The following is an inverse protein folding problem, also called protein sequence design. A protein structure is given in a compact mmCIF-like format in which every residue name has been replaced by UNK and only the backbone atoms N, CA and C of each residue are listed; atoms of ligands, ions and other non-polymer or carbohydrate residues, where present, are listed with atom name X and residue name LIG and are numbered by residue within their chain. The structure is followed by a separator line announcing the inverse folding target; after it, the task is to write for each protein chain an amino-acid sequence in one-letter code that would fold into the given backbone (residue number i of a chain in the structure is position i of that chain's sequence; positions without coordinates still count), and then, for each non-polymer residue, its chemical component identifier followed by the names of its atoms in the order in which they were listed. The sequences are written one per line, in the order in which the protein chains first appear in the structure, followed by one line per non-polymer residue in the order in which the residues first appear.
data_IF_742661400544
#
_entry.id   IF_742661400544
#
_cell.length_a   1.000
_cell.length_b   1.000
_cell.length_c   1.000
_cell.angle_alpha   90.00
_cell.angle_beta   90.00
_cell.angle_gamma   90.00
#
_symmetry.space_group_name_H-M   'P 1'
#
loop_
_entity.id
_entity.type
_entity.pdbx_description
1 polymer ?
#
# COMPACT_ATOMS: atom_id res chain seq x y z
N UNK A 1 -22.80 4.09 10.59
CA UNK A 1 -22.70 3.15 11.54
C UNK A 1 -21.60 2.15 11.04
N UNK A 2 -21.63 1.92 9.71
CA UNK A 2 -20.68 0.61 9.34
C UNK A 2 -19.25 0.72 9.16
N UNK A 3 -18.79 2.27 9.17
CA UNK A 3 -17.52 1.97 9.11
C UNK A 3 -17.01 1.84 10.85
N UNK A 4 -17.21 1.79 11.95
CA UNK A 4 -16.53 1.46 12.97
C UNK A 4 -16.03 -0.09 12.85
N UNK A 5 -17.70 -0.77 12.70
CA UNK A 5 -17.15 -2.81 12.54
C UNK A 5 -16.39 -3.12 11.85
N UNK A 6 -16.25 -2.42 10.59
CA UNK A 6 -15.05 -2.76 9.65
C UNK A 6 -13.64 -2.31 10.30
N UNK A 7 -13.51 -1.07 10.94
CA UNK A 7 -12.34 -0.65 11.63
C UNK A 7 -12.06 -1.43 12.12
N UNK A 8 -12.55 -2.36 13.01
CA UNK A 8 -12.45 -2.94 14.16
C UNK A 8 -12.37 -4.29 14.00
N UNK A 9 -12.62 -5.19 13.12
CA UNK A 9 -12.75 -6.56 12.21
C UNK A 9 -11.07 -5.74 11.25
N UNK A 10 -10.46 -5.02 10.77
CA UNK A 10 -9.34 -4.90 10.44
C UNK A 10 -7.86 -4.99 11.43
N UNK A 11 -8.64 -4.33 12.73
CA UNK A 11 -8.05 -4.10 13.52
C UNK A 11 -7.59 -5.77 14.06
N UNK A 12 -8.81 -6.30 14.72
CA UNK A 12 -8.44 -7.44 15.30
C UNK A 12 -7.49 -8.88 14.20
N UNK A 13 -8.06 -8.58 12.69
CA UNK A 13 -7.27 -9.25 11.62
C UNK A 13 -5.60 -8.90 11.87
N UNK A 14 -5.35 -7.54 12.07
CA UNK A 14 -3.92 -7.37 12.03
C UNK A 14 -2.85 -7.43 13.42
N UNK A 15 -3.87 -7.47 14.56
CA UNK A 15 -3.03 -8.08 15.96
C UNK A 15 -3.16 -9.72 15.88
N UNK A 16 -4.14 -10.40 14.98
CA UNK A 16 -3.87 -11.88 14.93
C UNK A 16 -2.86 -12.54 14.26
N UNK A 17 -2.25 -11.49 12.97
CA UNK A 17 -1.19 -11.64 12.34
C UNK A 17 -0.06 -11.63 13.15
N UNK A 18 -0.29 -10.56 13.77
CA UNK A 18 1.21 -9.72 14.49
C UNK A 18 1.30 -11.15 15.70
N UNK A 19 0.24 -11.76 16.46
CA UNK A 19 0.38 -12.42 16.93
C UNK A 19 1.15 -13.93 16.02
N UNK A 20 0.33 -14.03 15.20
CA UNK A 20 1.29 -15.45 14.61
C UNK A 20 2.70 -15.47 14.20
N UNK A 21 3.23 -13.76 13.73
CA UNK A 21 4.68 -14.07 13.62
C UNK A 21 5.25 -14.29 14.85
N UNK A 22 4.87 -13.34 15.66
CA UNK A 22 5.11 -13.10 17.21
C UNK A 22 5.44 -14.75 17.41
N UNK A 23 4.65 -15.94 17.45
CA UNK A 23 4.88 -17.00 17.93
C UNK A 23 5.53 -17.60 16.78
N UNK A 24 5.68 -17.79 15.44
CA UNK A 24 6.44 -18.32 14.55
C UNK A 24 8.14 -17.79 14.84
N UNK A 25 8.45 -16.68 15.06
CA UNK A 25 9.93 -16.22 15.80
C UNK A 25 9.96 -16.96 17.01
N UNK A 26 8.92 -16.98 17.97
CA UNK A 26 9.53 -17.64 19.34
C UNK A 26 9.60 -19.19 18.86
N UNK A 27 9.03 -19.55 18.12
CA UNK A 27 9.27 -21.50 17.68
C UNK A 27 11.02 -21.82 17.11
N UNK A 28 10.69 -20.27 16.39
CA UNK A 28 12.16 -20.98 15.67
C UNK A 28 13.20 -20.53 16.51
N UNK A 29 13.62 -19.56 17.00
CA UNK A 29 14.70 -19.40 18.17
C UNK A 29 14.22 -20.72 19.22
N UNK A 30 13.67 -20.98 19.92
CA UNK A 30 13.47 -22.38 20.71
C UNK A 30 14.23 -23.53 19.80
N UNK A 31 13.36 -24.14 18.52
CA UNK A 31 14.12 -24.85 17.37
C UNK A 31 15.67 -24.81 17.39
N UNK A 32 15.72 -23.72 16.89
CA UNK A 32 17.46 -23.55 17.02
C UNK A 32 18.40 -23.51 17.89
N UNK A 33 18.16 -23.15 19.55
CA UNK A 33 18.92 -23.74 20.63
C UNK A 33 18.59 -25.01 21.17
N UNK A 34 17.42 -25.47 20.50
CA UNK A 34 17.06 -27.33 20.72
C UNK A 34 18.62 -27.90 19.99
N UNK A 35 18.65 -27.51 18.32
CA UNK A 35 19.01 -27.85 17.67
C UNK A 35 20.96 -27.77 17.98
N UNK A 36 21.22 -26.41 18.36
CA UNK A 36 22.23 -25.92 18.91
C UNK A 36 22.71 -26.97 20.18
N UNK A 37 21.53 -27.40 21.15
CA UNK A 37 21.99 -28.63 22.42
C UNK A 37 22.33 -29.84 21.80
N UNK A 38 21.26 -30.29 20.94
CA UNK A 38 21.62 -31.43 20.35
C UNK A 38 22.94 -31.72 19.39
N UNK A 39 23.51 -31.15 18.98
CA UNK A 39 24.95 -30.68 18.28
C UNK A 39 25.66 -31.16 19.52
N UNK A 40 25.92 -29.95 20.31
CA UNK A 40 26.28 -29.94 21.57
C UNK A 40 26.87 -31.37 22.37
N UNK A 41 25.57 -31.87 22.37
CA UNK A 41 25.56 -33.21 23.24
C UNK A 41 25.70 -34.76 22.43
N UNK A 42 25.94 -34.20 21.14
CA UNK A 42 26.55 -35.43 19.92
C UNK A 42 27.53 -35.36 20.30
N UNK A 43 28.66 -33.87 20.39
CA UNK A 43 29.84 -33.78 20.01
C UNK A 43 30.36 -34.42 21.54
N UNK A 44 29.60 -34.18 22.67
CA UNK A 44 30.21 -34.66 23.84
C UNK A 44 30.29 -36.02 24.22
N UNK A 45 29.12 -36.62 23.46
CA UNK A 45 29.01 -38.07 23.30
C UNK A 45 30.35 -38.76 22.36
N UNK A 46 30.58 -38.07 21.57
CA UNK A 46 31.66 -38.68 20.41
C UNK A 46 32.96 -38.80 21.32
N UNK A 47 33.38 -37.79 21.67
CA UNK A 47 34.33 -37.46 22.84
C UNK A 47 34.56 -38.32 23.98
N UNK A 48 33.46 -38.98 24.41
CA UNK A 48 33.77 -39.52 25.80
C UNK A 48 33.28 -41.21 24.91
N UNK A 49 32.93 -41.82 23.51
CA UNK A 49 33.78 -42.83 23.30
C UNK A 49 35.02 -42.67 22.89
N UNK A 50 35.51 -42.12 21.93
CA UNK A 50 36.96 -41.50 21.57
C UNK A 50 37.20 -41.92 23.08
N UNK A 51 37.27 -41.24 24.28
CA UNK A 51 38.11 -41.81 25.70
C UNK A 51 38.10 -43.16 25.87
N UNK A 52 37.11 -43.93 25.79
CA UNK A 52 36.67 -45.14 26.13
C UNK A 52 37.54 -46.29 24.52
N UNK A 53 37.52 -45.43 23.47
CA UNK A 53 37.97 -46.65 22.39
C UNK A 53 39.78 -46.59 22.48
N UNK A 54 40.40 -45.13 23.01
CA UNK A 54 41.73 -44.73 22.58
C UNK A 54 42.28 -44.73 23.93
N UNK A 55 41.95 -45.08 24.73
CA UNK A 55 42.36 -44.51 26.33
C UNK A 55 43.32 -43.87 26.81
N UNK A 56 42.63 -42.49 26.48
CA UNK A 56 43.17 -41.16 26.43
C UNK A 56 43.39 -40.71 27.90
N UNK A 57 42.75 -41.23 28.95
CA UNK A 57 42.59 -41.18 30.09
C UNK A 57 42.64 -42.04 31.10
N UNK A 58 43.29 -41.82 32.31
CA UNK A 58 43.30 -42.57 33.79
C UNK A 58 42.23 -41.96 34.40
N UNK A 59 41.37 -41.68 34.23
CA UNK A 59 40.27 -41.16 34.70
C UNK A 59 38.95 -41.35 35.05
N UNK A 60 38.34 -42.16 35.99
CA UNK A 60 36.89 -42.90 35.80
C UNK A 60 35.94 -41.88 34.76
N UNK A 61 35.14 -43.46 34.27
CA UNK A 61 33.78 -43.14 33.23
C UNK A 61 32.91 -41.52 33.80
N UNK A 62 32.61 -41.54 35.44
CA UNK A 62 31.96 -40.82 36.05
C UNK A 62 32.27 -39.41 35.62
N UNK A 63 33.82 -39.03 35.77
CA UNK A 63 34.33 -38.08 35.59
C UNK A 63 34.51 -37.28 34.32
N UNK A 64 34.20 -38.00 33.38
CA UNK A 64 35.15 -37.58 31.94
C UNK A 64 33.94 -36.63 31.44
N UNK A 65 32.78 -36.45 32.12
CA UNK A 65 32.78 -34.61 31.46
C UNK A 65 32.75 -33.20 31.82
N UNK A 66 33.96 -33.78 33.12
CA UNK A 66 34.45 -32.69 33.76
C UNK A 66 35.40 -32.09 33.23
N UNK A 67 35.83 -33.78 32.63
CA UNK A 67 37.11 -33.16 31.34
C UNK A 67 37.18 -32.26 29.77
N UNK A 68 35.90 -32.04 29.45
CA UNK A 68 35.48 -31.69 28.48
C UNK A 68 35.32 -29.92 28.97
N UNK A 69 35.88 -29.50 28.14
CA UNK A 69 35.40 -27.33 27.80
C UNK A 69 35.16 -26.91 27.13
N UNK A 70 34.12 -25.94 27.11
CA UNK A 70 33.96 -25.26 25.61
C UNK A 70 33.41 -23.99 25.85
N UNK A 71 35.11 -23.64 25.53
CA UNK A 71 35.79 -21.66 25.82
C UNK A 71 34.69 -21.17 24.96
N UNK A 72 34.38 -21.27 23.71
CA UNK A 72 33.64 -20.77 22.75
C UNK A 72 32.49 -21.73 21.87
N UNK A 73 31.42 -21.49 21.22
CA UNK A 73 30.45 -21.90 20.55
C UNK A 73 30.83 -23.21 19.42
N UNK A 74 32.08 -22.88 18.99
CA UNK A 74 32.86 -23.56 17.85
C UNK A 74 34.18 -24.79 18.16
N UNK A 75 34.25 -24.16 19.44
CA UNK A 75 35.57 -24.80 20.31
C UNK A 75 35.03 -25.79 21.05
N UNK A 76 35.44 -27.07 21.35
CA UNK A 76 35.69 -27.83 22.31
C UNK A 76 37.17 -28.44 22.67
N UNK A 77 37.21 -28.33 24.01
CA UNK A 77 38.74 -29.11 24.30
C UNK A 77 38.51 -30.05 25.14
N UNK A 78 39.43 -31.29 25.14
CA UNK A 78 39.21 -32.38 26.27
C UNK A 78 40.48 -32.82 26.48
N UNK A 79 40.70 -33.14 27.83
CA UNK A 79 42.03 -32.96 28.70
C UNK A 79 42.69 -34.55 28.20
N UNK A 80 43.86 -34.71 27.95
CA UNK A 80 44.41 -36.13 27.26
C UNK A 80 45.87 -36.14 28.48
N UNK A 81 45.82 -37.41 29.06
CA UNK A 81 47.27 -38.15 29.70
C UNK A 81 48.09 -38.75 28.60
N UNK A 82 48.00 -39.26 27.94
CA UNK A 82 48.78 -39.97 26.44
C UNK A 82 48.32 -38.99 25.05
N UNK A 83 49.21 -38.85 24.58
CA UNK A 83 49.72 -38.23 23.52
C UNK A 83 48.99 -39.15 21.85
N UNK A 84 48.16 -39.04 21.45
CA UNK A 84 47.53 -40.09 20.89
C UNK A 84 48.16 -39.99 19.20
N UNK A 85 48.93 -41.21 18.61
CA UNK A 85 48.97 -41.16 16.91
C UNK A 85 47.68 -40.15 16.53
N UNK A 86 48.51 -39.57 14.81
CA UNK A 86 47.57 -38.73 13.98
C UNK A 86 46.91 -39.61 13.37
N UNK A 87 46.53 -40.53 12.99
CA UNK A 87 46.27 -41.39 12.45
C UNK A 87 44.68 -42.01 12.77
N UNK A 88 45.26 -42.49 14.08
CA UNK A 88 44.03 -43.35 15.12
C UNK A 88 43.63 -42.19 15.32
N UNK A 89 43.85 -40.70 15.94
CA UNK A 89 42.88 -40.39 16.47
C UNK A 89 41.38 -39.46 15.56
N UNK A 90 42.25 -39.06 14.17
CA UNK A 90 41.46 -39.14 12.86
C UNK A 90 40.21 -40.03 12.64
N UNK A 91 40.65 -41.35 12.24
CA UNK A 91 40.08 -42.31 12.30
C UNK A 91 38.83 -42.98 13.30
N UNK A 92 39.52 -42.94 14.53
CA UNK A 92 38.96 -43.04 15.41
C UNK A 92 37.25 -42.00 16.03
N UNK A 93 37.81 -40.61 15.66
CA UNK A 93 36.85 -39.44 15.85
C UNK A 93 36.09 -39.29 14.70
N UNK A 94 36.28 -39.69 13.38
CA UNK A 94 35.53 -39.48 12.54
C UNK A 94 34.56 -40.98 12.76
N UNK A 95 35.11 -42.22 13.67
CA UNK A 95 34.00 -42.95 13.49
C UNK A 95 32.74 -42.53 14.89
N UNK A 96 33.19 -41.94 15.90
CA UNK A 96 32.94 -41.39 16.88
C UNK A 96 31.57 -40.41 16.34
N UNK A 97 31.85 -39.52 15.39
CA UNK A 97 31.23 -38.45 14.48
C UNK A 97 29.95 -38.97 13.93
N UNK A 98 30.45 -40.12 13.22
CA UNK A 98 29.04 -41.23 12.43
C UNK A 98 28.27 -41.40 13.22
N UNK A 99 28.88 -42.30 14.12
CA UNK A 99 27.70 -43.19 15.11
C UNK A 99 26.31 -42.20 15.96
N UNK A 100 27.47 -40.60 16.19
CA UNK A 100 26.44 -39.53 16.79
C UNK A 100 26.13 -38.34 16.22
N UNK A 101 25.99 -38.29 14.99
CA UNK A 101 25.25 -37.87 13.88
C UNK A 101 25.67 -36.58 13.66
N UNK A 102 27.30 -36.42 13.59
CA UNK A 102 28.33 -35.09 13.69
C UNK A 102 28.57 -35.00 12.28
N UNK A 103 27.58 -34.37 11.18
CA UNK A 103 28.24 -34.64 10.04
C UNK A 103 28.38 -33.20 9.55
N UNK A 104 29.60 -32.63 10.25
CA UNK A 104 30.58 -31.56 9.62
C UNK A 104 31.68 -31.40 10.11
N UNK A 105 32.27 -30.15 9.13
CA UNK A 105 34.04 -30.29 9.18
C UNK A 105 34.16 -29.69 10.65
N UNK A 106 35.33 -30.75 11.15
CA UNK A 106 35.77 -30.49 11.95
C UNK A 106 37.15 -30.49 12.07
N UNK A 107 38.08 -29.44 12.35
CA UNK A 107 39.52 -29.16 12.55
C UNK A 107 39.95 -29.57 13.53
N UNK A 108 41.03 -30.70 13.62
CA UNK A 108 41.78 -31.55 15.03
C UNK A 108 43.09 -31.38 15.10
N UNK A 109 43.51 -30.72 16.55
CA UNK A 109 44.37 -30.10 17.10
C UNK A 109 45.41 -30.65 18.50
N UNK A 110 46.05 -31.23 18.38
CA UNK A 110 46.71 -31.85 19.93
C UNK A 110 47.64 -31.33 20.46
N UNK A 111 46.77 -30.13 21.75
CA UNK A 111 48.34 -29.34 22.38
C UNK A 111 48.72 -30.10 23.20
N UNK A 112 49.98 -30.16 23.39
CA UNK A 112 51.42 -30.56 24.68
C UNK A 112 52.08 -29.52 25.17
N UNK A 113 51.21 -29.80 26.35
CA UNK A 113 51.53 -28.70 27.83
C UNK A 113 53.26 -28.33 27.68
N UNK A 114 53.81 -29.54 27.83
CA UNK A 114 55.64 -29.65 27.36
C UNK A 114 56.57 -28.78 26.82
N UNK A 115 55.11 -28.85 25.06
CA UNK A 115 56.16 -27.85 24.13
C UNK A 115 55.51 -26.82 24.09
N UNK A 116 54.36 -26.23 25.06
CA UNK A 116 53.24 -25.17 24.71
C UNK A 116 53.05 -24.60 23.47
N UNK A 117 52.38 -25.59 22.48
CA UNK A 117 51.84 -25.62 21.28
C UNK A 117 51.61 -26.72 20.26
N UNK A 118 51.13 -26.83 19.66
CA UNK A 118 50.10 -27.81 18.72
C UNK A 118 51.43 -28.51 18.35
N UNK A 119 51.41 -30.17 18.30
CA UNK A 119 52.27 -31.09 17.85
C UNK A 119 51.99 -30.86 16.69
N UNK A 120 50.59 -31.85 16.19
CA UNK A 120 49.85 -31.81 14.65
C UNK A 120 48.31 -31.25 14.60
N UNK A 121 48.24 -31.07 13.68
CA UNK A 121 46.73 -30.26 13.34
C UNK A 121 46.40 -31.65 12.15
N UNK A 122 44.93 -32.04 11.66
CA UNK A 122 44.34 -32.78 11.11
C UNK A 122 42.70 -32.39 10.59
N UNK A 123 42.77 -32.43 9.48
CA UNK A 123 40.71 -31.77 9.29
C UNK A 123 40.13 -33.20 9.26
N UNK A 124 38.85 -33.20 9.38
CA UNK A 124 37.73 -34.53 9.14
C UNK A 124 37.26 -33.68 8.61
N UNK A 125 36.64 -34.38 7.33
CA UNK A 125 35.61 -33.71 6.60
C UNK A 125 34.38 -34.89 6.69
N UNK A 126 33.45 -34.31 6.64
CA UNK A 126 31.58 -35.14 6.70
C UNK A 126 31.40 -35.34 5.34
N UNK A 127 31.86 -34.28 4.39
CA UNK A 127 31.27 -34.30 3.12
C UNK A 127 32.77 -34.90 2.22
N UNK A 128 31.69 -35.54 1.06
CA UNK A 128 32.77 -36.33 0.20
C UNK A 128 33.91 -35.75 -0.35
N UNK A 129 34.93 -36.68 -0.47
CA UNK A 129 36.14 -36.85 -0.60
C UNK A 129 36.17 -35.99 -2.41
N UNK A 130 36.79 -34.39 -2.39
CA UNK A 130 37.17 -33.57 -3.19
C UNK A 130 37.28 -31.81 -2.99
N UNK A 131 36.33 -31.61 -2.06
CA UNK A 131 36.22 -30.10 -1.70
C UNK A 131 37.07 -29.39 -0.45
N UNK A 132 38.06 -29.00 -1.33
CA UNK A 132 39.16 -28.09 -0.38
C UNK A 132 38.92 -27.20 0.64
N UNK A 133 38.52 -27.87 1.70
CA UNK A 133 38.46 -26.58 2.88
C UNK A 133 39.40 -25.32 2.54
N UNK A 134 38.55 -24.41 2.37
CA UNK A 134 38.99 -22.70 1.35
C UNK A 134 38.75 -22.09 3.03
N UNK A 135 39.56 -21.40 3.83
CA UNK A 135 39.81 -20.62 4.77
C UNK A 135 40.03 -21.23 6.29
N UNK A 136 41.72 -20.99 5.90
CA UNK A 136 42.98 -21.11 7.20
C UNK A 136 43.37 -20.30 8.09
N UNK A 137 42.06 -20.12 8.71
CA UNK A 137 42.55 -19.09 10.04
C UNK A 137 43.21 -20.12 10.75
N UNK A 138 44.48 -19.75 11.35
CA UNK A 138 45.78 -20.35 11.96
C UNK A 138 44.80 -20.71 13.54
N UNK A 139 45.18 -21.86 13.75
CA UNK A 139 44.52 -22.33 15.23
C UNK A 139 45.22 -21.48 16.25
N UNK A 140 44.43 -21.13 17.22
CA UNK A 140 45.73 -20.32 18.17
C UNK A 140 45.15 -21.15 19.35
N UNK A 141 46.26 -21.69 20.19
CA UNK A 141 46.55 -22.46 21.40
C UNK A 141 45.44 -21.62 22.68
N UNK A 142 45.12 -22.70 23.52
CA UNK A 142 44.51 -22.11 24.53
C UNK A 142 45.35 -22.68 25.69
N UNK A 143 46.48 -21.46 26.25
CA UNK A 143 47.27 -21.78 27.28
C UNK A 143 46.97 -22.50 28.65
N UNK A 144 47.07 -23.68 28.69
CA UNK A 144 46.59 -24.61 30.23
C UNK A 144 47.42 -25.36 30.34
N UNK A 145 47.68 -25.31 32.10
CA UNK A 145 48.55 -26.94 32.79
C UNK A 145 48.81 -28.62 32.43
N UNK A 146 47.85 -28.93 31.06
CA UNK A 146 47.44 -29.51 30.75
C UNK A 146 47.73 -29.95 29.38
N UNK A 147 47.59 -30.93 28.82
CA UNK A 147 47.97 -31.39 27.58
C UNK A 147 46.09 -31.86 26.97
N UNK A 148 45.64 -31.34 25.68
CA UNK A 148 44.21 -31.44 25.34
C UNK A 148 44.49 -31.22 23.87
N UNK A 149 43.15 -32.08 23.41
CA UNK A 149 42.74 -32.23 21.95
C UNK A 149 41.65 -31.13 21.58
N UNK A 150 41.51 -30.04 21.00
CA UNK A 150 41.66 -29.16 20.11
C UNK A 150 40.38 -29.47 19.44
N UNK A 151 39.24 -29.62 19.64
CA UNK A 151 37.93 -29.70 17.72
C UNK A 151 37.33 -28.31 17.59
N UNK A 152 38.01 -27.50 16.66
CA UNK A 152 37.10 -26.56 15.82
C UNK A 152 35.67 -26.54 14.69
N UNK A 153 34.91 -26.66 15.11
CA UNK A 153 33.40 -26.28 14.03
C UNK A 153 33.36 -25.20 13.31
N UNK A 154 34.20 -24.55 11.99
CA UNK A 154 34.36 -23.18 11.90
C UNK A 154 32.99 -23.16 11.27
N UNK A 155 32.17 -24.50 10.58
CA UNK A 155 30.41 -24.84 9.59
C UNK A 155 29.26 -24.87 10.60
N UNK A 156 30.09 -24.71 12.05
CA UNK A 156 28.33 -25.47 13.14
C UNK A 156 27.31 -24.56 12.90
N UNK A 157 27.81 -23.51 13.03
CA UNK A 157 25.61 -22.36 13.00
C UNK A 157 25.04 -22.85 11.55
N UNK A 158 25.81 -23.21 10.42
CA UNK A 158 25.70 -24.00 8.77
C UNK A 158 24.81 -24.74 9.14
N UNK A 159 25.59 -25.74 9.70
CA UNK A 159 25.12 -27.04 9.69
C UNK A 159 23.69 -26.93 10.95
N UNK A 160 23.64 -26.11 12.06
CA UNK A 160 22.54 -25.95 12.94
C UNK A 160 21.45 -26.11 11.62
N UNK A 161 21.77 -24.52 11.10
CA UNK A 161 20.64 -24.19 10.35
C UNK A 161 19.96 -24.88 9.43
N UNK A 162 20.78 -25.92 8.66
CA UNK A 162 20.37 -26.58 7.65
C UNK A 162 19.53 -28.04 8.31
N UNK A 163 20.51 -28.24 9.62
CA UNK A 163 19.09 -28.80 10.24
C UNK A 163 17.80 -28.42 10.41
N UNK A 164 17.59 -27.16 10.59
CA UNK A 164 16.03 -26.87 10.57
C UNK A 164 15.74 -26.32 9.15
N UNK A 165 15.99 -26.26 8.26
CA UNK A 165 15.66 -26.40 6.60
C UNK A 165 13.97 -26.78 6.83
N UNK A 166 13.16 -27.94 7.18
CA UNK A 166 11.92 -28.25 7.02
C UNK A 166 11.06 -27.04 7.96
N UNK A 167 11.39 -26.74 9.07
CA UNK A 167 10.79 -25.37 10.29
C UNK A 167 10.66 -24.00 9.33
N UNK A 168 12.60 -23.86 8.35
CA UNK A 168 12.50 -22.55 8.17
C UNK A 168 11.95 -22.35 6.71
N UNK A 169 11.38 -23.78 6.06
CA UNK A 169 10.28 -23.51 4.71
C UNK A 169 8.69 -23.56 4.96
N UNK A 170 8.50 -24.11 6.04
CA UNK A 170 7.25 -24.28 6.83
C UNK A 170 7.08 -22.97 7.48
N UNK A 171 7.61 -22.09 7.93
CA UNK A 171 7.60 -20.63 8.64
C UNK A 171 6.98 -19.97 7.32
N UNK A 172 8.08 -19.91 6.20
CA UNK A 172 8.13 -19.16 4.94
C UNK A 172 7.00 -19.38 4.30
N UNK A 173 6.43 -20.67 4.09
CA UNK A 173 4.81 -20.91 3.04
C UNK A 173 3.84 -20.20 4.11
N UNK A 174 3.71 -20.28 5.46
CA UNK A 174 2.81 -19.79 6.14
C UNK A 174 2.79 -18.35 6.27
N UNK A 175 3.88 -17.49 6.37
CA UNK A 175 4.33 -16.41 6.10
C UNK A 175 3.68 -15.74 4.73
N UNK A 176 3.96 -16.65 3.66
CA UNK A 176 3.03 -16.14 2.02
C UNK A 176 1.57 -16.75 2.23
N UNK A 177 1.18 -17.40 2.74
CA UNK A 177 -0.32 -17.33 2.81
C UNK A 177 -0.89 -16.29 3.43
N UNK A 178 -0.47 -15.97 4.70
CA UNK A 178 -0.76 -14.86 5.45
C UNK A 178 -0.47 -13.66 4.65
N UNK A 179 0.64 -13.56 4.01
CA UNK A 179 0.54 -12.29 3.25
C UNK A 179 -0.90 -12.44 1.93
N UNK A 180 -0.80 -13.33 1.38
CA UNK A 180 -1.98 -13.50 -0.12
C UNK A 180 -3.05 -13.18 0.99
N UNK A 181 -3.41 -13.61 1.73
CA UNK A 181 -4.74 -13.84 2.91
C UNK A 181 -5.06 -12.19 2.37
N UNK A 182 -4.14 -11.81 3.55
CA UNK A 182 -4.14 -9.76 3.34
C UNK A 182 -4.17 -9.07 2.72
N UNK A 183 -3.80 -9.80 1.50
CA UNK A 183 -4.34 -9.06 -0.48
C UNK A 183 -5.37 -9.66 -0.52
N UNK A 184 -5.98 -10.59 -0.40
CA UNK A 184 -7.03 -10.75 -0.85
C UNK A 184 -8.22 -10.02 -0.11
N UNK A 185 -8.21 -9.91 1.52
CA UNK A 185 -9.04 -9.49 2.63
C UNK A 185 -9.34 -7.52 1.72
N UNK A 186 -7.90 -7.03 1.41
CA UNK A 186 -8.26 -5.95 0.89
C UNK A 186 -8.18 -5.35 -0.68
N UNK A 187 -8.22 -6.71 -1.16
CA UNK A 187 -8.92 -6.73 -2.68
C UNK A 187 -10.36 -6.63 -2.53
N UNK A 188 -11.44 -8.17 -1.34
CA UNK A 188 -12.40 -7.63 -1.49
C UNK A 188 -13.05 -6.47 -0.46
N UNK A 189 -12.60 -5.84 0.07
CA UNK A 189 -12.92 -4.71 0.86
C UNK A 189 -12.95 -3.47 0.10
N UNK A 190 -12.06 -3.32 -0.90
CA UNK A 190 -12.28 -2.59 -1.86
C UNK A 190 -13.46 -2.48 -3.19
N UNK A 191 -13.46 -3.92 -3.56
CA UNK A 191 -14.56 -4.17 -4.44
C UNK A 191 -16.20 -4.04 -3.79
N UNK A 192 -15.81 -4.11 -2.60
CA UNK A 192 -17.28 -4.01 -1.74
C UNK A 192 -17.72 -2.49 -1.23
N UNK A 193 -16.56 -1.63 -1.00
CA UNK A 193 -16.60 0.13 -1.29
C UNK A 193 -17.01 0.34 -2.65
N UNK A 194 -16.64 -0.28 -3.69
CA UNK A 194 -16.54 0.78 -5.06
C UNK A 194 -18.54 -0.09 -5.05
N UNK A 195 -18.71 -1.42 -5.17
CA UNK A 195 -20.09 -1.40 -4.90
C UNK A 195 -21.32 -0.91 -4.20
N UNK A 196 -21.01 -0.49 -3.23
CA UNK A 196 -21.69 0.33 -2.55
C UNK A 196 -21.85 1.95 -3.15
N UNK A 197 -20.61 2.65 -3.23
CA UNK A 197 -20.94 3.56 -4.30
C UNK A 197 -21.60 3.65 -5.15
N UNK A 198 -21.35 2.69 -6.81
CA UNK A 198 -21.87 2.40 -7.27
C UNK A 198 -23.56 2.37 -6.93
N UNK A 199 -23.94 1.72 -5.86
CA UNK A 199 -25.56 1.23 -5.49
C UNK A 199 -26.22 3.09 -5.21
N UNK A 200 -25.22 3.73 -4.49
CA UNK A 200 -25.72 4.53 -3.78
C UNK A 200 -26.08 5.86 -4.91
N UNK A 201 -25.27 5.81 -6.29
CA UNK A 201 -24.71 6.27 -7.47
C UNK A 201 -26.57 5.81 -8.14
N UNK A 202 -26.64 4.89 -8.39
CA UNK A 202 -28.32 4.60 -9.35
C UNK A 202 -29.38 5.34 -7.95
N UNK A 203 -28.81 5.07 -6.79
CA UNK A 203 -30.37 5.53 -6.54
C UNK A 203 -29.95 6.91 -6.44
N UNK A 204 -29.46 7.60 -6.34
CA UNK A 204 -29.33 8.81 -6.63
C UNK A 204 -30.11 9.35 -8.19
N UNK A 205 -28.96 8.75 -9.01
CA UNK A 205 -29.67 8.82 -10.62
C UNK A 205 -31.26 8.79 -10.34
N UNK A 206 -31.52 7.92 -10.17
CA UNK A 206 -33.29 7.37 -9.63
C UNK A 206 -33.93 8.54 -9.18
N UNK A 207 -33.39 9.03 -7.99
CA UNK A 207 -34.29 9.98 -7.94
C UNK A 207 -34.04 11.68 -8.30
N UNK A 208 -32.55 11.69 -8.62
CA UNK A 208 -32.85 12.69 -9.74
C UNK A 208 -33.56 13.22 -11.30
N UNK A 209 -33.95 11.85 -11.49
CA UNK A 209 -35.25 11.62 -12.32
C UNK A 209 -36.08 11.82 -12.53
N UNK A 210 -36.44 10.48 -11.42
CA UNK A 210 -38.06 10.69 -11.18
C UNK A 210 -38.83 11.84 -10.38
N UNK A 211 -37.84 13.08 -10.07
CA UNK A 211 -38.35 14.41 -10.04
C UNK A 211 -38.75 15.14 -10.96
N UNK A 212 -37.88 15.70 -12.08
CA UNK A 212 -38.65 16.30 -13.21
C UNK A 212 -39.56 15.02 -14.06
N UNK A 213 -39.65 14.11 -14.10
CA UNK A 213 -40.85 13.30 -15.17
C UNK A 213 -42.03 13.60 -13.86
N UNK A 214 -42.11 13.82 -12.86
CA UNK A 214 -43.17 13.99 -11.84
C UNK A 214 -43.73 15.06 -12.58
N UNK A 215 -42.93 16.15 -12.13
CA UNK A 215 -43.21 17.40 -13.06
C UNK A 215 -44.21 17.93 -14.30
N UNK A 216 -43.18 16.77 -15.15
CA UNK A 216 -43.88 16.95 -16.72
C UNK A 216 -45.24 16.29 -16.27
N UNK A 217 -45.10 15.01 -16.00
CA UNK A 217 -46.61 14.50 -15.50
C UNK A 217 -47.93 15.27 -14.83
N UNK A 218 -47.35 15.94 -13.37
CA UNK A 218 -48.54 16.75 -13.31
C UNK A 218 -48.40 17.74 -14.16
N UNK A 219 -47.69 18.03 -14.80
CA UNK A 219 -48.26 19.74 -16.06
C UNK A 219 -48.66 18.58 -17.06
N UNK A 220 -48.30 17.92 -17.39
CA UNK A 220 -49.60 17.19 -18.81
C UNK A 220 -50.46 16.90 -18.35
N UNK A 221 -51.31 16.00 -17.11
CA UNK A 221 -52.35 16.32 -16.30
C UNK A 221 -53.13 17.23 -16.39
N UNK A 222 -52.39 18.53 -15.82
CA UNK A 222 -52.76 20.19 -15.85
C UNK A 222 -53.97 20.50 -17.29
N UNK A 223 -52.66 20.06 -18.20
CA UNK A 223 -52.82 20.54 -19.36
C UNK A 223 -54.65 19.82 -20.18
N UNK A 224 -55.07 18.59 -19.50
CA UNK A 224 -55.93 18.11 -19.89
C UNK A 224 -57.17 18.28 -19.92
N UNK A 225 -57.12 19.09 -18.49
CA UNK A 225 -57.89 18.97 -17.82
C UNK A 225 -58.93 21.06 -18.28
N UNK A 226 -60.26 20.59 -18.67
CA UNK A 226 -61.15 21.51 -19.57
C UNK A 226 -60.41 23.24 -18.60
N UNK A 227 -61.02 23.16 -17.36
CA UNK A 227 -60.64 24.45 -17.04
C UNK A 227 -59.44 25.03 -17.24
N UNK A 228 -58.14 24.28 -17.30
CA UNK A 228 -57.10 24.86 -17.87
C UNK A 228 -57.10 25.19 -19.35
N UNK A 229 -57.91 24.61 -19.98
CA UNK A 229 -57.90 24.90 -21.85
C UNK A 229 -58.18 26.25 -22.11
N UNK A 230 -59.22 26.40 -21.51
CA UNK A 230 -59.70 28.10 -21.60
C UNK A 230 -58.95 29.32 -21.04
N UNK A 231 -58.20 28.68 -20.35
CA UNK A 231 -57.16 29.91 -20.10
C UNK A 231 -54.90 30.13 -20.53
N UNK A 232 -55.04 30.52 -21.77
CA UNK A 232 -53.93 30.71 -22.63
C UNK A 232 -52.95 30.71 -21.67
N UNK A 233 -52.55 31.71 -20.80
CA UNK A 233 -51.35 31.76 -19.62
C UNK A 233 -51.17 30.93 -18.96
N UNK A 234 -52.08 29.95 -18.10
CA UNK A 234 -52.05 28.61 -17.80
C UNK A 234 -50.89 27.31 -19.04
N UNK A 235 -51.54 27.53 -19.86
CA UNK A 235 -51.17 26.45 -20.85
C UNK A 235 -49.99 26.13 -21.30
N UNK A 236 -49.08 28.42 -21.35
CA UNK A 236 -48.21 28.77 -21.85
C UNK A 236 -47.35 28.06 -20.16
N UNK A 237 -47.72 28.63 -19.29
CA UNK A 237 -46.98 27.86 -17.79
C UNK A 237 -46.93 26.79 -17.91
N UNK A 238 -47.64 25.56 -17.94
CA UNK A 238 -47.47 23.91 -17.48
C UNK A 238 -47.13 23.83 -19.31
N UNK A 239 -46.76 24.02 -20.26
CA UNK A 239 -45.68 23.82 -21.44
C UNK A 239 -44.67 24.65 -21.49
N UNK A 240 -43.90 25.35 -20.62
CA UNK A 240 -42.89 25.69 -20.44
C UNK A 240 -42.08 25.00 -19.22
N UNK A 241 -43.09 24.80 -18.22
CA UNK A 241 -42.92 24.00 -17.03
C UNK A 241 -42.01 22.12 -17.65
N UNK A 242 -43.41 21.81 -18.85
CA UNK A 242 -42.61 20.43 -19.70
C UNK A 242 -41.03 20.77 -20.35
N UNK A 243 -41.38 21.65 -20.74
CA UNK A 243 -39.49 22.07 -21.80
C UNK A 243 -38.60 22.14 -20.81
N UNK A 244 -38.48 23.01 -19.83
CA UNK A 244 -37.81 23.65 -18.78
C UNK A 244 -37.15 21.79 -18.23
N UNK A 245 -38.06 21.19 -17.63
CA UNK A 245 -37.51 19.72 -17.28
C UNK A 245 -37.10 18.98 -18.29
N UNK A 246 -37.85 18.96 -19.50
CA UNK A 246 -37.08 18.09 -20.77
C UNK A 246 -35.55 18.35 -20.97
N UNK A 247 -35.29 19.47 -21.33
CA UNK A 247 -34.31 20.56 -21.15
C UNK A 247 -32.94 20.24 -20.20
N UNK A 248 -33.78 20.57 -18.29
CA UNK A 248 -33.05 19.56 -17.75
C UNK A 248 -32.93 18.10 -17.59
N UNK A 249 -33.61 16.81 -17.79
CA UNK A 249 -32.96 15.90 -18.36
C UNK A 249 -32.18 15.58 -19.37
N UNK A 250 -31.81 16.51 -20.40
CA UNK A 250 -31.31 16.33 -21.69
C UNK A 250 -29.53 16.70 -21.37
N UNK A 251 -29.79 17.76 -20.50
CA UNK A 251 -27.94 18.07 -19.74
C UNK A 251 -27.66 16.83 -18.97
N UNK A 252 -28.49 16.69 -18.10
CA UNK A 252 -28.23 15.49 -17.51
C UNK A 252 -28.00 14.15 -18.39
N UNK A 253 -28.39 13.56 -18.67
CA UNK A 253 -28.38 12.43 -19.73
C UNK A 253 -26.74 12.72 -20.62
N UNK A 254 -26.69 13.55 -20.99
CA UNK A 254 -25.36 13.91 -21.52
C UNK A 254 -24.19 14.22 -20.49
N UNK A 255 -24.34 14.58 -19.63
CA UNK A 255 -23.21 14.65 -18.60
C UNK A 255 -23.05 12.96 -17.86
N UNK A 256 -23.95 12.24 -18.16
CA UNK A 256 -23.91 10.62 -17.65
C UNK A 256 -23.05 9.96 -18.97
N UNK A 257 -23.60 10.44 -20.31
CA UNK A 257 -23.11 9.91 -21.08
C UNK A 257 -21.69 10.33 -21.21
N UNK A 258 -21.07 11.67 -21.35
CA UNK A 258 -19.57 12.16 -21.15
C UNK A 258 -18.78 11.44 -20.39
N UNK A 259 -19.22 11.11 -19.08
CA UNK A 259 -18.51 10.29 -17.63
C UNK A 259 -18.22 9.04 -18.44
N UNK A 260 -19.41 8.36 -18.86
CA UNK A 260 -19.07 6.88 -19.16
C UNK A 260 -18.14 6.53 -20.06
N UNK A 261 -18.67 7.55 -21.28
CA UNK A 261 -17.16 7.43 -22.30
C UNK A 261 -16.07 7.49 -22.34
N UNK A 262 -16.01 8.61 -21.04
CA UNK A 262 -14.05 9.17 -20.66
C UNK A 262 -13.70 8.28 -20.17
N UNK A 263 -14.33 6.97 -19.17
CA UNK A 263 -14.11 5.74 -19.01
C UNK A 263 -13.45 5.04 -20.03
N UNK A 264 -13.96 4.82 -20.94
CA UNK A 264 -13.56 4.07 -22.14
C UNK A 264 -12.27 4.46 -22.66
N UNK A 265 -11.21 3.91 -23.12
CA UNK A 265 -9.91 4.23 -23.85
C UNK A 265 -9.86 5.38 -24.92
N UNK A 266 -10.64 5.04 -24.96
CA UNK A 266 -10.94 5.71 -26.63
C UNK A 266 -11.89 7.36 -26.57
N UNK A 267 -11.31 8.11 -25.49
CA UNK A 267 -11.85 9.44 -25.41
C UNK A 267 -11.18 10.32 -26.00
N UNK A 268 -11.15 11.01 -27.58
CA UNK A 268 -10.22 11.40 -28.32
C UNK A 268 -10.91 12.76 -28.02
N UNK A 269 -9.58 13.68 -27.41
CA UNK A 269 -10.31 14.95 -27.76
C UNK A 269 -9.46 15.59 -28.28
N UNK A 270 -10.79 16.80 -29.45
CA UNK A 270 -10.28 17.61 -30.35
C UNK A 270 -9.64 18.62 -30.03
N UNK A 271 -8.20 18.47 -29.64
CA UNK A 271 -7.75 20.16 -29.68
C UNK A 271 -7.86 20.99 -30.63
N UNK A 272 -8.42 22.36 -30.15
CA UNK A 272 -8.45 23.54 -30.96
C UNK A 272 -7.53 24.42 -30.08
N UNK A 273 -7.52 25.67 -30.99
CA UNK A 273 -6.68 27.14 -30.34
C UNK A 273 -8.04 27.63 -29.70
N UNK A 274 -7.71 27.73 -28.30
CA UNK A 274 -9.00 28.19 -27.38
C UNK A 274 -8.34 29.11 -27.20
N UNK A 275 -8.95 30.45 -26.11
CA UNK A 275 -8.74 31.22 -25.53
C UNK A 275 -9.50 30.95 -24.06
N UNK A 276 -8.68 30.57 -22.99
CA UNK A 276 -9.99 30.07 -21.89
C UNK A 276 -10.54 31.56 -20.79
N UNK A 277 -9.81 32.57 -21.45
CA UNK A 277 -10.92 33.59 -20.65
C UNK A 277 -12.10 33.71 -21.48
N UNK A 278 -12.72 33.74 -22.58
CA UNK A 278 -13.82 33.30 -23.39
C UNK A 278 -14.57 32.04 -22.71
N UNK A 279 -14.26 31.17 -22.60
CA UNK A 279 -14.54 29.96 -21.68
C UNK A 279 -15.83 30.40 -20.25
N UNK A 280 -14.49 31.15 -19.85
CA UNK A 280 -14.66 31.59 -18.42
C UNK A 280 -15.71 32.38 -18.34
N UNK A 281 -15.91 33.44 -19.26
CA UNK A 281 -17.13 34.23 -19.06
C UNK A 281 -18.42 33.98 -20.12
N UNK A 282 -17.84 32.79 -20.74
CA UNK A 282 -19.80 32.16 -20.99
C UNK A 282 -19.91 31.19 -20.34
N UNK A 283 -19.14 30.71 -19.48
CA UNK A 283 -19.45 29.58 -18.07
C UNK A 283 -20.13 30.50 -17.06
N UNK A 284 -18.93 32.06 -16.74
CA UNK A 284 -20.49 33.02 -15.64
C UNK A 284 -21.85 33.42 -16.37
N UNK A 285 -21.80 33.54 -17.98
CA UNK A 285 -22.68 34.57 -18.41
C UNK A 285 -24.19 33.57 -17.94
N UNK A 286 -23.66 32.23 -18.31
CA UNK A 286 -24.73 31.34 -17.81
C UNK A 286 -25.07 30.94 -16.99
N UNK A 287 -24.41 31.09 -15.78
CA UNK A 287 -25.03 30.83 -14.70
C UNK A 287 -25.32 31.94 -14.01
N UNK A 288 -25.71 33.21 -14.31
CA UNK A 288 -26.25 33.95 -14.22
C UNK A 288 -27.44 34.13 -13.41
N UNK A 289 -28.41 33.27 -14.16
CA UNK A 289 -29.60 33.25 -13.40
C UNK A 289 -29.57 33.00 -11.66
N UNK A 290 -28.49 32.01 -11.57
CA UNK A 290 -28.00 31.20 -10.37
C UNK A 290 -27.50 32.27 -9.27
N UNK A 291 -26.72 33.28 -10.22
CA UNK A 291 -26.20 34.24 -9.17
C UNK A 291 -26.90 34.94 -8.53
N UNK A 292 -28.09 35.70 -9.41
CA UNK A 292 -29.07 36.60 -9.36
C UNK A 292 -29.94 35.67 -7.91
N UNK A 293 -30.10 34.34 -7.95
CA UNK A 293 -31.60 34.16 -7.21
C UNK A 293 -30.86 33.79 -5.67
N UNK A 294 -29.33 33.52 -5.65
CA UNK A 294 -28.66 33.34 -4.52
C UNK A 294 -28.29 34.81 -4.03
N UNK A 295 -28.56 35.74 -5.02
CA UNK A 295 -28.04 37.36 -4.58
C UNK A 295 -26.46 37.24 -4.07
N UNK A 296 -25.77 36.30 -5.07
CA UNK A 296 -24.31 36.11 -4.93
C UNK A 296 -23.86 36.98 -5.91
N UNK A 297 -21.97 37.50 -6.08
CA UNK A 297 -21.18 37.82 -6.68
C UNK A 297 -20.28 36.80 -7.21
N UNK A 298 -19.32 37.27 -8.30
CA UNK A 298 -18.59 36.55 -9.44
C UNK A 298 -17.14 38.04 -9.59
N UNK A 299 -16.22 37.81 -9.42
CA UNK A 299 -15.63 38.65 -9.57
C UNK A 299 -14.98 38.01 -10.28
N UNK A 300 -14.22 38.78 -11.55
CA UNK A 300 -13.37 38.41 -12.77
C UNK A 300 -12.13 38.97 -12.83
N UNK A 301 -11.05 38.60 -12.33
CA UNK A 301 -9.50 39.21 -12.82
C UNK A 301 -8.68 38.03 -13.70
N UNK A 302 -9.12 38.04 -14.98
CA UNK A 302 -8.70 37.66 -15.93
C UNK A 302 -7.16 37.91 -16.64
N UNK A 303 -6.06 37.89 -17.06
CA UNK A 303 -4.83 38.08 -17.31
C UNK A 303 -5.38 38.71 -18.68
N UNK A 304 -4.87 39.81 -18.98
CA UNK A 304 -5.14 40.74 -19.88
C UNK A 304 -4.91 40.32 -21.31
N UNK A 305 -3.62 39.26 -21.23
CA UNK A 305 -2.91 39.13 -22.88
C UNK A 305 -3.72 37.65 -22.68
N UNK A 306 -4.91 37.36 -23.64
CA UNK A 306 -5.64 36.78 -23.86
C UNK A 306 -4.64 35.39 -24.44
N UNK A 307 -4.33 34.37 -23.77
CA UNK A 307 -3.23 33.14 -23.89
C UNK A 307 -4.62 32.34 -24.83
N UNK A 308 -3.79 31.63 -25.93
CA UNK A 308 -4.21 31.01 -26.62
C UNK A 308 -3.17 29.25 -26.11
N UNK A 309 -4.69 28.43 -26.16
CA UNK A 309 -3.96 27.21 -25.69
C UNK A 309 -4.41 26.31 -26.59
N UNK A 310 -3.44 24.99 -26.51
CA UNK A 310 -4.51 23.52 -27.49
C UNK A 310 -5.61 23.09 -26.07
N UNK A 311 -6.54 23.05 -26.69
CA UNK A 311 -7.59 22.51 -25.91
C UNK A 311 -9.05 22.03 -26.77
N UNK A 312 -9.54 21.38 -25.92
CA UNK A 312 -10.57 20.90 -26.60
C UNK A 312 -12.13 21.73 -26.03
N UNK A 313 -12.40 22.30 -26.91
CA UNK A 313 -13.40 23.73 -26.42
C UNK A 313 -14.29 23.48 -25.21
N UNK A 314 -14.77 22.61 -26.34
CA UNK A 314 -16.36 21.83 -25.43
C UNK A 314 -16.09 21.19 -24.04
N UNK A 315 -15.03 20.01 -23.64
CA UNK A 315 -14.95 19.60 -22.64
C UNK A 315 -14.21 20.93 -21.89
N UNK A 316 -12.85 21.23 -21.85
CA UNK A 316 -12.69 22.46 -21.23
C UNK A 316 -13.32 23.21 -20.89
N UNK A 317 -14.90 24.12 -21.68
CA UNK A 317 -16.12 24.42 -21.26
C UNK A 317 -16.85 23.93 -19.92
N UNK A 318 -17.35 22.81 -20.22
CA UNK A 318 -18.12 21.73 -19.31
C UNK A 318 -16.89 21.72 -17.67
N UNK A 319 -15.75 21.32 -17.89
CA UNK A 319 -14.81 21.57 -16.88
C UNK A 319 -14.74 22.84 -15.77
N UNK A 320 -14.65 24.12 -16.66
CA UNK A 320 -14.73 24.94 -15.61
C UNK A 320 -16.31 25.59 -15.39
N UNK A 321 -17.18 24.81 -15.91
CA UNK A 321 -18.41 25.29 -15.70
C UNK A 321 -18.94 24.85 -14.74
N UNK A 322 -18.25 23.50 -14.54
CA UNK A 322 -18.78 22.04 -13.26
C UNK A 322 -17.90 22.71 -11.90
N UNK A 323 -16.98 23.59 -12.13
CA UNK A 323 -16.09 24.07 -10.44
C UNK A 323 -17.14 25.53 -10.69
N UNK A 324 -17.50 26.32 -11.79
CA UNK A 324 -17.75 27.59 -11.04
C UNK A 324 -18.98 26.74 -10.45
N UNK A 325 -20.20 25.91 -11.32
CA UNK A 325 -21.40 25.94 -10.71
C UNK A 325 -21.37 25.44 -9.28
N UNK A 326 -20.09 24.49 -8.72
CA UNK A 326 -19.85 23.89 -7.33
C UNK A 326 -19.47 24.94 -6.49
N UNK A 327 -18.83 26.10 -6.69
CA UNK A 327 -18.57 27.32 -6.14
C UNK A 327 -20.09 27.91 -5.71
N UNK A 328 -20.78 28.03 -6.57
CA UNK A 328 -21.90 28.97 -5.98
C UNK A 328 -23.04 27.94 -5.46
N UNK A 329 -23.07 26.68 -6.15
CA UNK A 329 -24.08 25.75 -5.34
C UNK A 329 -24.06 25.56 -3.57
N UNK A 330 -22.63 25.62 -2.85
CA UNK A 330 -22.14 25.25 -1.92
C UNK A 330 -21.81 26.44 -0.85
N UNK A 331 -22.06 27.63 -1.58
CA UNK A 331 -22.81 29.01 -0.72
C UNK A 331 -23.77 29.14 -0.62
N UNK A 332 -24.16 29.66 0.68
CA UNK A 332 -25.59 30.70 1.00
C UNK A 332 -25.57 31.99 0.07
N UNK A 333 -24.64 32.62 0.40
CA UNK A 333 -24.38 33.99 -0.46
C UNK A 333 -23.21 33.90 -1.02
N UNK A 334 -23.31 33.18 -2.52
CA UNK A 334 -21.54 32.91 -3.00
C UNK A 334 -21.05 34.45 -3.52
N UNK A 335 -19.85 34.30 -2.96
CA UNK A 335 -18.94 35.28 -3.60
C UNK A 335 -17.52 34.27 -4.16
N UNK A 336 -17.44 34.20 -5.18
CA UNK A 336 -16.63 33.38 -6.13
C UNK A 336 -15.86 34.57 -6.85
N UNK A 337 -14.38 33.57 -6.83
CA UNK A 337 -13.14 35.07 -7.44
C UNK A 337 -12.40 34.04 -8.18
N UNK A 338 -12.17 34.71 -9.18
CA UNK A 338 -11.69 33.54 -10.45
C UNK A 338 -10.57 34.58 -11.38
N UNK A 339 -9.29 34.29 -10.58
CA UNK A 339 -7.92 34.59 -10.84
C UNK A 339 -7.01 33.77 -12.71
N UNK A 340 -6.74 34.76 -13.30
CA UNK A 340 -6.31 33.87 -14.50
C UNK A 340 -4.89 34.47 -14.63
N UNK A 341 -3.59 33.52 -14.64
CA UNK A 341 -2.22 34.30 -15.00
C UNK A 341 -1.74 33.28 -15.57
N UNK A 342 -0.10 33.23 -16.55
CA UNK A 342 0.74 32.54 -17.04
C UNK A 342 1.71 33.05 -15.90
N UNK A 343 2.37 31.43 -16.06
CA UNK A 343 4.14 31.34 -15.60
C UNK A 343 4.20 29.97 -15.85
N UNK A 344 6.02 30.12 -16.07
CA UNK A 344 6.31 28.95 -16.82
C UNK A 344 5.73 28.25 -17.74
N UNK A 345 5.07 28.43 -18.95
CA UNK A 345 5.10 27.65 -20.02
C UNK A 345 3.66 27.40 -19.78
N UNK A 346 2.35 27.23 -18.59
CA UNK A 346 1.38 26.93 -18.05
C UNK A 346 0.41 27.98 -17.90
N UNK A 347 -1.14 28.21 -18.23
CA UNK A 347 -1.85 29.24 -17.74
C UNK A 347 -2.94 28.56 -16.75
N UNK A 348 -2.63 29.41 -15.57
CA UNK A 348 -3.46 28.88 -14.09
C UNK A 348 -4.68 30.15 -14.39
N UNK A 349 -6.11 28.85 -13.49
CA UNK A 349 -7.12 29.14 -13.81
C UNK A 349 -7.59 28.76 -11.99
N UNK A 350 -7.54 29.63 -11.15
CA UNK A 350 -7.80 30.18 -9.62
C UNK A 350 -9.05 30.40 -9.44
N UNK A 351 -10.13 28.83 -8.92
CA UNK A 351 -11.75 29.79 -8.72
C UNK A 351 -11.95 29.56 -7.06
N UNK A 352 -11.60 30.35 -6.52
CA UNK A 352 -12.20 30.57 -5.08
C UNK A 352 -13.51 30.96 -4.60
N UNK A 353 -13.87 29.96 -3.57
CA UNK A 353 -15.56 30.16 -2.90
C UNK A 353 -15.62 30.78 -1.51
N UNK A 354 -16.60 31.69 -1.03
CA UNK A 354 -16.76 31.13 0.21
C UNK A 354 -17.17 30.31 0.54
N UNK A 355 -17.75 29.12 0.39
CA UNK A 355 -18.63 27.94 0.82
C UNK A 355 -18.40 27.57 2.02
N UNK A 356 -19.12 26.49 2.06
CA UNK A 356 -18.53 25.77 3.34
C UNK A 356 -17.77 24.92 3.68
N UNK A 357 -16.73 24.93 2.62
CA UNK A 357 -15.06 24.25 2.86
C UNK A 357 -15.65 22.97 3.07
N UNK A 358 -13.85 22.26 2.20
CA UNK A 358 -14.15 20.58 2.38
C UNK A 358 -13.19 19.80 3.50
N UNK A 359 -13.51 18.82 4.26
CA UNK A 359 -12.63 18.36 5.34
C UNK A 359 -11.31 17.38 4.35
N UNK A 360 -10.10 17.39 4.83
CA UNK A 360 -9.10 17.05 4.51
C UNK A 360 -9.26 15.70 4.75
N UNK A 361 -9.99 14.68 5.14
CA UNK A 361 -10.41 13.60 4.47
C UNK A 361 -10.92 13.27 3.81
N UNK A 362 -11.76 14.17 3.38
CA UNK A 362 -12.89 14.10 1.95
C UNK A 362 -12.17 14.81 0.45
N UNK A 363 -11.18 15.74 1.29
CA UNK A 363 -10.14 16.30 -0.13
C UNK A 363 -9.40 15.16 -1.14
N UNK A 364 -9.38 14.03 -0.17
CA UNK A 364 -8.73 13.09 -1.05
C UNK A 364 -9.18 12.13 -2.22
N UNK A 365 -10.58 12.11 -1.77
CA UNK A 365 -12.34 11.29 -2.46
C UNK A 365 -12.64 12.27 -2.96
N UNK A 366 -12.67 13.77 -3.31
CA UNK A 366 -13.59 14.29 -4.50
C UNK A 366 -13.65 14.20 -5.59
N UNK A 367 -12.57 13.59 -5.97
CA UNK A 367 -12.22 13.39 -7.47
C UNK A 367 -12.34 12.14 -7.39
N UNK A 368 -12.90 11.54 -6.62
CA UNK A 368 -13.41 9.97 -6.71
C UNK A 368 -14.39 9.40 -7.57
N UNK A 369 -14.70 8.75 -8.76
CA UNK A 369 -16.19 8.52 -9.59
C UNK A 369 -17.12 8.53 -8.39
N UNK A 370 -18.47 8.99 -8.67
CA UNK A 370 -19.30 9.12 -7.98
C UNK A 370 -19.33 9.19 -6.11
N UNK A 371 -18.24 9.74 -6.01
CA UNK A 371 -18.05 10.31 -4.42
C UNK A 371 -18.99 11.79 -3.95
N UNK A 372 -19.70 11.82 -3.19
CA UNK A 372 -20.38 12.87 -2.40
C UNK A 372 -19.97 13.03 -1.07
N UNK A 373 -19.58 14.31 -0.20
CA UNK A 373 -19.51 14.29 0.89
C UNK A 373 -20.24 13.93 1.83
N UNK A 374 -20.51 13.42 2.92
CA UNK A 374 -21.09 12.70 3.67
C UNK A 374 -21.51 13.34 5.18
N UNK A 375 -21.28 14.84 4.91
CA UNK A 375 -21.26 15.93 6.35
C UNK A 375 -22.76 16.81 6.37
N UNK A 376 -23.20 16.67 7.09
CA UNK A 376 -24.67 17.55 7.58
C UNK A 376 -25.80 17.78 6.39
N UNK A 377 -27.07 18.27 6.36
CA UNK A 377 -28.27 17.75 5.85
C UNK A 377 -28.15 18.32 4.07
N UNK A 378 -26.97 18.01 3.89
CA UNK A 378 -26.58 17.86 2.47
C UNK A 378 -27.34 16.60 1.73
N UNK A 379 -27.79 16.14 2.31
CA UNK A 379 -28.89 14.98 1.43
C UNK A 379 -29.29 16.12 0.48
N UNK A 380 -29.92 17.24 0.45
CA UNK A 380 -30.49 18.05 -0.61
C UNK A 380 -29.81 18.56 -1.98
N UNK A 381 -28.62 18.67 -1.87
CA UNK A 381 -27.59 19.18 -2.58
C UNK A 381 -27.66 18.43 -4.09
N UNK A 382 -28.54 18.44 -4.71
CA UNK A 382 -28.76 17.97 -6.40
C UNK A 382 -27.54 17.61 -6.54
N UNK A 383 -26.89 16.61 -7.38
CA UNK A 383 -26.26 16.14 -8.32
C UNK A 383 -25.37 14.77 -8.03
N UNK A 384 -24.68 13.98 -9.11
CA UNK A 384 -24.75 12.49 -9.25
C UNK A 384 -23.22 12.41 -9.00
N UNK A 385 -22.36 13.41 -8.29
CA UNK A 385 -20.98 12.66 -7.78
C UNK A 385 -20.10 12.71 -8.66
N UNK A 386 -20.66 13.00 -10.49
CA UNK A 386 -19.43 13.15 -11.59
C UNK A 386 -18.82 14.15 -11.78
N UNK A 387 -19.26 15.09 -11.35
CA UNK A 387 -18.72 16.40 -11.75
C UNK A 387 -16.90 16.45 -11.88
N UNK A 388 -16.73 16.91 -10.58
CA UNK A 388 -14.98 16.82 -9.85
C UNK A 388 -14.30 15.78 -10.64
N UNK A 389 -14.68 13.84 -10.94
CA UNK A 389 -14.24 13.51 -11.13
C UNK A 389 -13.94 13.66 -13.04
N UNK A 390 -15.11 14.23 -13.60
CA UNK A 390 -14.74 14.31 -14.83
C UNK A 390 -14.23 15.91 -15.40
N UNK A 391 -14.22 16.55 -14.55
CA UNK A 391 -13.14 17.87 -14.44
C UNK A 391 -11.84 17.33 -14.39
N UNK A 392 -11.33 16.15 -13.18
CA UNK A 392 -9.85 15.91 -13.10
C UNK A 392 -9.38 15.37 -14.43
N UNK A 393 -10.16 14.55 -15.31
CA UNK A 393 -9.97 13.69 -16.46
C UNK A 393 -9.89 14.59 -17.53
N UNK A 394 -10.61 15.32 -17.62
CA UNK A 394 -10.56 16.23 -18.49
C UNK A 394 -9.28 17.00 -18.62
N UNK A 395 -8.86 17.65 -17.53
CA UNK A 395 -7.82 18.54 -17.30
C UNK A 395 -6.26 17.18 -17.54
N UNK A 396 -6.72 16.19 -17.02
CA UNK A 396 -5.37 15.24 -17.33
C UNK A 396 -5.11 14.97 -19.23
N UNK A 397 -6.38 14.64 -19.71
CA UNK A 397 -5.97 14.58 -21.32
C UNK A 397 -5.81 15.45 -21.99
N UNK A 398 -6.06 17.18 -21.17
CA UNK A 398 -4.86 18.13 -21.55
C UNK A 398 -3.89 18.19 -21.21
N UNK A 399 -3.04 17.27 -20.13
CA UNK A 399 -1.69 17.20 -19.67
C UNK A 399 -1.51 18.26 -18.55
N UNK A 400 -3.01 18.65 -18.32
CA UNK A 400 -2.43 19.98 -17.27
C UNK A 400 -2.51 18.91 -15.97
N UNK A 401 -2.77 19.83 -14.88
CA UNK A 401 -3.31 19.23 -13.44
C UNK A 401 -4.26 20.53 -12.29
N UNK A 402 -4.84 19.71 -11.72
CA UNK A 402 -5.92 20.40 -10.60
C UNK A 402 -5.59 19.94 -9.92
N UNK A 403 -5.02 21.43 -8.47
CA UNK A 403 -4.87 21.47 -7.30
C UNK A 403 -6.24 21.98 -6.60
N UNK A 404 -6.77 21.57 -5.15
CA UNK A 404 -7.71 21.94 -4.44
C UNK A 404 -6.94 22.48 -3.10
N UNK A 405 -7.43 23.60 -2.31
CA UNK A 405 -7.34 24.10 -1.07
C UNK A 405 -8.56 24.29 -0.57
N UNK A 406 -9.01 23.97 0.68
CA UNK A 406 -10.02 23.99 1.56
C UNK A 406 -9.82 24.09 2.52
N UNK A 407 -10.82 24.98 3.45
CA UNK A 407 -10.71 25.09 5.17
C UNK A 407 -12.19 25.23 5.77
N UNK A 408 -12.70 24.06 5.99
CA UNK A 408 -13.96 24.13 6.73
C UNK A 408 -14.63 25.32 7.10
N UNK A 409 -15.62 25.86 6.32
CA UNK A 409 -16.21 26.92 7.13
C UNK A 409 -15.46 27.77 6.44
N UNK A 410 -14.63 28.08 5.67
CA UNK A 410 -14.05 29.37 5.32
C UNK A 410 -14.28 29.49 3.60
N UNK A 411 -14.34 28.49 2.64
CA UNK A 411 -14.17 28.07 1.62
C UNK A 411 -13.27 27.25 0.57
N UNK A 412 -13.50 27.24 -0.61
CA UNK A 412 -12.81 26.17 -1.66
C UNK A 412 -12.14 27.42 -2.63
N UNK A 413 -10.69 26.78 -2.61
CA UNK A 413 -9.64 27.34 -3.70
C UNK A 413 -9.43 26.20 -4.77
N UNK A 414 -9.78 26.17 -6.20
CA UNK A 414 -9.73 25.31 -7.21
C UNK A 414 -8.48 25.88 -8.25
N UNK A 415 -7.62 25.53 -7.96
CA UNK A 415 -6.41 25.68 -9.41
C UNK A 415 -6.28 24.52 -10.53
N UNK A 416 -6.58 25.57 -11.56
CA UNK A 416 -6.05 24.02 -12.73
C UNK A 416 -4.93 25.17 -13.27
N UNK A 417 -4.11 24.30 -13.88
CA UNK A 417 -2.96 24.26 -14.61
C UNK A 417 -3.03 23.47 -15.76
N UNK A 418 -2.80 24.57 -16.92
CA UNK A 418 -2.68 23.98 -18.03
C UNK A 418 -1.22 24.10 -19.31
N UNK A 419 -0.87 23.27 -20.09
CA UNK A 419 0.05 23.72 -20.57
C UNK A 419 -0.30 24.76 -21.87
N UNK A 420 0.60 25.83 -21.67
CA UNK A 420 0.54 26.46 -22.97
C UNK A 420 1.76 26.17 -23.61
N UNK A 421 1.05 25.01 -24.97
CA UNK A 421 2.07 25.34 -25.96
C UNK A 421 1.88 26.44 -26.65
N UNK A 422 3.36 26.72 -27.02
CA UNK A 422 4.15 27.79 -27.82
C UNK A 422 3.93 27.01 -29.44
N UNK A 423 2.43 27.39 -30.23
CA UNK A 423 2.57 27.37 -31.78
C UNK A 423 3.60 27.76 -32.38
#
# INVERSE_FOLDING_TARGET
MRSSTTRILILLLAITIAAIIGLQIHWLQKTYAFEKNVFNTSVIKSIRGLYEDMDLTHEPGSHLSSLIEHPNPNIFLFKIDSIPQKDSLAYYLKNEFEDFDVYTDCRVAVYNYSRQGFIYESVITATAPGKKFTGMAQLVPVKKDFSYVYLFFPNRNRYIITQMNAWILTSSLLLLLLIGFSFAIYYLYQQKFLNEVQKDFINNVTHEFSTPLMVIDLSTDALTKQSVLQQPEKIAKYANSIRHQSDYLKSHIKNLINTVVADQYTFAIKKTAVIPNELIRQAVLQLDPIVMDKKGVIELNLEENNKVIQADNENLYLALFNIINNALKYATQPHVIINTYSHNSHYYISIKDNGIGIDAVELKKIFKKFYRGQKGNLHNSKGLGLGLYFTKKIISLHHGNIHVNSIPGIGTDFTIELPVNNI
#
